data_IF_911199696255
#
_entry.id   IF_911199696255
#
_cell.length_a   1.000
_cell.length_b   1.000
_cell.length_c   1.000
_cell.angle_alpha   90.00
_cell.angle_beta   90.00
_cell.angle_gamma   90.00
#
_symmetry.space_group_name_H-M   'P 1'
#
loop_
_entity.id
_entity.type
_entity.pdbx_description
1 polymer ?
#
# COMPACT_ATOMS: atom_id res chain seq x y z
N UNK A 1 45.27 -18.76 4.79
CA UNK A 1 44.12 -19.68 5.49
C UNK A 1 43.33 -18.04 5.39
N UNK A 2 42.73 -18.93 4.17
CA UNK A 2 41.39 -17.78 3.44
C UNK A 2 40.57 -18.64 4.39
N UNK A 3 39.54 -17.30 4.68
CA UNK A 3 38.15 -17.23 5.47
C UNK A 3 37.30 -17.21 4.27
N UNK A 4 36.40 -18.12 4.17
CA UNK A 4 35.16 -18.21 3.62
C UNK A 4 34.15 -17.39 4.29
N UNK A 5 33.95 -16.54 3.75
CA UNK A 5 32.61 -15.87 4.22
C UNK A 5 31.45 -15.78 3.25
N UNK A 6 30.24 -16.54 4.15
CA UNK A 6 29.15 -16.67 3.34
C UNK A 6 28.36 -15.54 2.26
N UNK A 7 27.68 -16.16 1.09
CA UNK A 7 27.09 -15.17 0.31
C UNK A 7 26.01 -14.43 0.72
N UNK A 8 25.94 -13.43 0.87
CA UNK A 8 24.77 -12.41 1.42
C UNK A 8 23.63 -13.05 0.40
N UNK A 9 22.55 -13.33 1.48
CA UNK A 9 20.89 -13.60 0.83
C UNK A 9 20.86 -12.64 0.29
N UNK A 10 20.65 -12.08 -0.60
CA UNK A 10 19.90 -10.92 -1.68
C UNK A 10 18.36 -11.03 -1.72
N UNK A 11 17.30 -10.96 0.00
CA UNK A 11 15.88 -11.14 -0.50
C UNK A 11 15.04 -9.79 -1.15
N UNK A 12 15.10 -10.42 -2.10
CA UNK A 12 13.82 -9.19 -2.93
C UNK A 12 12.51 -10.04 -2.57
N UNK A 13 11.55 -8.87 -2.06
CA UNK A 13 9.96 -9.00 -1.64
C UNK A 13 9.60 -8.57 -3.06
N UNK A 14 8.87 -9.48 -3.08
CA UNK A 14 7.77 -9.59 -4.55
C UNK A 14 5.80 -9.32 -4.19
N UNK A 15 5.61 -8.22 -4.62
CA UNK A 15 4.44 -8.28 -4.38
C UNK A 15 4.26 -8.01 -5.85
N UNK A 16 3.29 -9.17 -6.11
CA UNK A 16 2.30 -9.50 -7.43
C UNK A 16 1.43 -8.42 -7.60
N UNK A 17 1.37 -7.78 -8.66
CA UNK A 17 0.30 -7.20 -9.15
C UNK A 17 0.06 -7.50 -10.52
N UNK A 18 -0.81 -7.64 -10.50
CA UNK A 18 -1.10 -8.26 -12.01
C UNK A 18 -1.41 -6.77 -13.20
N UNK A 19 -1.11 -6.51 -14.29
CA UNK A 19 -1.27 -4.95 -14.69
C UNK A 19 -1.75 -6.12 -16.21
N UNK A 20 -3.07 -6.29 -16.50
CA UNK A 20 -3.56 -5.58 -17.63
C UNK A 20 -3.74 -5.41 -18.95
N UNK A 21 -2.57 -5.35 -19.40
CA UNK A 21 -1.96 -3.94 -20.77
C UNK A 21 -2.67 -4.42 -22.27
N UNK A 22 -3.97 -3.22 -22.16
CA UNK A 22 -4.73 -3.63 -23.55
C UNK A 22 -3.69 -2.60 -24.26
N UNK A 23 -2.79 -3.92 -25.43
CA UNK A 23 -1.98 -3.16 -26.38
C UNK A 23 -3.07 -2.08 -27.68
N UNK A 24 -2.57 -0.60 -27.69
CA UNK A 24 -2.43 -0.33 -28.47
C UNK A 24 -1.36 -0.12 -29.37
N UNK A 25 -1.53 0.10 -31.19
CA UNK A 25 0.02 0.13 -31.99
C UNK A 25 0.66 0.92 -31.58
N UNK A 26 1.88 0.93 -31.61
CA UNK A 26 2.50 2.18 -31.28
C UNK A 26 3.25 2.59 -32.68
N UNK A 27 4.02 3.52 -32.82
CA UNK A 27 4.68 3.50 -34.20
C UNK A 27 5.76 2.72 -34.64
N UNK A 28 5.68 2.18 -35.31
CA UNK A 28 7.06 1.44 -36.36
C UNK A 28 8.40 2.35 -35.85
N UNK A 29 9.20 1.16 -34.94
CA UNK A 29 10.38 1.92 -34.52
C UNK A 29 10.78 1.47 -33.16
N UNK A 30 9.86 1.27 -32.07
CA UNK A 30 10.99 0.59 -31.27
C UNK A 30 10.49 -1.10 -31.20
N UNK A 31 11.86 -1.72 -30.95
CA UNK A 31 11.81 -2.50 -31.12
C UNK A 31 11.16 -3.41 -30.10
N UNK A 32 10.16 -4.26 -30.51
CA UNK A 32 9.34 -5.45 -29.60
C UNK A 32 10.14 -6.28 -28.60
N UNK A 33 10.86 -5.50 -27.44
CA UNK A 33 11.67 -6.80 -26.50
C UNK A 33 10.70 -7.23 -25.97
N UNK A 34 8.65 -7.47 -25.99
CA UNK A 34 8.30 -8.72 -25.77
C UNK A 34 8.77 -9.89 -26.62
N UNK A 35 9.70 -10.34 -27.86
CA UNK A 35 9.97 -11.34 -28.24
C UNK A 35 11.17 -11.54 -27.78
N UNK A 36 12.03 -10.68 -27.05
CA UNK A 36 13.06 -11.38 -26.90
C UNK A 36 13.28 -12.69 -25.52
N UNK A 37 13.99 -13.46 -25.66
CA UNK A 37 13.57 -14.66 -25.27
C UNK A 37 14.48 -14.01 -23.85
N UNK A 38 13.24 -14.46 -22.82
CA UNK A 38 13.69 -14.22 -21.43
C UNK A 38 15.10 -14.92 -21.40
N UNK A 39 16.38 -14.11 -20.82
CA UNK A 39 17.50 -14.34 -20.45
C UNK A 39 17.23 -15.47 -19.37
N UNK A 40 17.52 -16.65 -19.63
CA UNK A 40 17.84 -17.50 -17.98
C UNK A 40 19.43 -16.66 -17.66
N UNK A 41 18.91 -15.63 -16.40
CA UNK A 41 19.96 -14.88 -15.67
C UNK A 41 20.91 -16.05 -14.77
N UNK A 42 21.12 -17.33 -14.80
CA UNK A 42 21.89 -18.95 -14.37
C UNK A 42 21.65 -18.65 -12.80
N UNK A 43 20.84 -17.65 -11.95
CA UNK A 43 20.49 -18.01 -10.84
C UNK A 43 19.18 -18.47 -10.58
N UNK A 44 18.58 -19.29 -10.06
CA UNK A 44 17.98 -20.24 -9.73
C UNK A 44 16.58 -19.01 -8.38
N UNK A 45 15.71 -18.44 -8.93
CA UNK A 45 14.65 -18.24 -7.94
C UNK A 45 13.77 -19.20 -7.43
N UNK A 46 14.11 -18.83 -5.83
CA UNK A 46 12.71 -19.33 -4.94
C UNK A 46 12.22 -18.35 -4.00
N UNK A 47 11.18 -18.88 -3.93
CA UNK A 47 9.99 -17.85 -2.54
C UNK A 47 10.32 -18.73 -1.57
N UNK A 48 10.06 -17.90 -0.57
CA UNK A 48 10.01 -19.06 0.58
C UNK A 48 8.69 -18.03 1.51
N UNK A 49 8.01 -18.36 1.94
CA UNK A 49 7.21 -17.20 2.79
C UNK A 49 7.54 -17.10 3.86
N UNK A 50 7.46 -15.58 3.98
CA UNK A 50 8.09 -15.05 5.17
C UNK A 50 7.03 -14.63 6.73
N UNK A 51 5.97 -15.23 5.84
CA UNK A 51 3.99 -14.69 7.05
C UNK A 51 3.01 -15.48 6.37
N UNK A 52 2.32 -15.93 7.43
CA UNK A 52 0.79 -16.43 7.14
C UNK A 52 -0.09 -16.06 7.66
N UNK A 53 -1.37 -16.13 7.42
CA UNK A 53 -2.88 -15.85 8.60
C UNK A 53 -3.24 -14.60 8.11
N UNK A 54 -2.49 -14.04 7.56
CA UNK A 54 -2.86 -12.20 7.08
C UNK A 54 -4.70 -12.61 6.35
N UNK A 55 -5.27 -11.28 6.45
CA UNK A 55 -6.65 -11.11 6.01
C UNK A 55 -6.68 -11.09 4.18
N UNK A 56 -5.86 -10.02 3.96
CA UNK A 56 -5.96 -9.65 2.54
C UNK A 56 -4.60 -8.46 2.55
N UNK A 57 -3.52 -8.91 2.53
CA UNK A 57 -2.51 -7.90 2.49
C UNK A 57 -2.93 -7.18 0.74
N UNK A 58 -2.35 -5.95 0.81
CA UNK A 58 -2.34 -4.84 0.11
C UNK A 58 -1.47 -4.40 -0.61
N UNK A 59 -0.18 -3.94 0.42
CA UNK A 59 1.34 -3.26 0.41
C UNK A 59 2.41 -3.58 1.07
N UNK A 60 3.41 -3.86 0.71
CA UNK A 60 4.09 -4.26 1.78
C UNK A 60 5.67 -3.46 1.50
N UNK A 61 6.20 -2.67 2.24
CA UNK A 61 7.50 -1.89 2.46
C UNK A 61 8.62 -2.46 3.77
N UNK A 62 9.57 -1.93 3.06
CA UNK A 62 10.77 -2.29 4.34
C UNK A 62 10.96 -1.22 5.41
N UNK A 63 11.39 -1.60 6.37
CA UNK A 63 11.59 -0.92 7.49
C UNK A 63 12.64 -0.26 7.27
N UNK A 64 12.56 1.41 7.30
CA UNK A 64 13.71 2.20 6.88
C UNK A 64 14.55 1.87 8.25
N UNK A 65 14.58 1.48 9.67
CA UNK A 65 15.41 1.55 10.47
C UNK A 65 15.42 0.27 11.54
N UNK A 66 14.57 -1.00 10.86
CA UNK A 66 14.90 -2.13 11.48
C UNK A 66 15.28 -3.05 10.30
N UNK A 67 16.26 -3.20 10.53
CA UNK A 67 17.01 -4.81 9.45
C UNK A 67 15.90 -6.12 9.54
N UNK A 68 15.75 -6.90 8.69
CA UNK A 68 14.65 -7.34 8.14
C UNK A 68 13.44 -7.84 8.82
N UNK A 69 13.21 -6.21 8.56
CA UNK A 69 11.55 -6.16 8.67
C UNK A 69 10.71 -5.43 7.86
N UNK A 70 9.78 -5.83 7.44
CA UNK A 70 8.61 -5.80 6.24
C UNK A 70 7.71 -4.75 7.32
N UNK A 71 6.76 -4.30 6.93
CA UNK A 71 5.44 -3.57 7.35
C UNK A 71 4.74 -3.83 6.14
N UNK A 72 3.21 -4.44 6.54
CA UNK A 72 2.74 -5.21 5.49
C UNK A 72 1.12 -4.32 5.85
N UNK A 73 0.41 -3.82 4.84
CA UNK A 73 -0.51 -3.50 5.03
C UNK A 73 -1.67 -4.45 4.76
N UNK A 74 -2.85 -4.61 5.00
CA UNK A 74 -3.74 -5.15 5.24
C UNK A 74 -5.31 -4.86 4.92
N UNK A 75 -6.14 -5.36 4.32
CA UNK A 75 -7.18 -4.73 3.60
C UNK A 75 -8.30 -4.01 5.26
N UNK A 76 -8.19 -4.92 6.02
CA UNK A 76 -8.94 -4.78 7.10
C UNK A 76 -8.27 -4.07 8.27
N UNK A 77 -7.33 -3.12 8.20
CA UNK A 77 -7.36 -2.07 8.62
C UNK A 77 -5.98 -2.08 9.55
N UNK A 78 -4.85 -3.66 9.44
CA UNK A 78 -3.90 -3.64 10.30
C UNK A 78 -2.85 -3.50 9.14
N UNK A 79 -1.47 -2.99 10.26
CA UNK A 79 -0.64 -2.75 9.50
C UNK A 79 0.37 -4.00 10.35
N UNK A 80 1.06 -4.83 9.48
CA UNK A 80 1.66 -5.90 10.72
C UNK A 80 3.16 -5.92 9.98
N UNK A 81 3.91 -5.87 11.52
CA UNK A 81 5.42 -5.85 11.23
C UNK A 81 5.79 -7.40 11.02
N UNK A 82 6.58 -7.60 10.04
CA UNK A 82 7.06 -8.77 9.64
C UNK A 82 8.46 -9.38 9.89
N UNK A 83 8.63 -10.24 10.31
CA UNK A 83 10.16 -10.68 11.10
C UNK A 83 10.31 -11.14 9.32
N UNK A 84 11.20 -11.34 8.64
CA UNK A 84 11.68 -12.04 6.93
C UNK A 84 13.01 -13.40 7.72
N UNK A 85 12.99 -13.21 8.74
CA UNK A 85 14.17 -14.42 9.28
C UNK A 85 13.32 -15.16 10.17
N UNK A 86 12.01 -15.06 10.17
CA UNK A 86 10.95 -16.22 10.65
C UNK A 86 11.06 -16.13 11.88
N UNK A 87 10.77 -14.65 12.67
CA UNK A 87 10.44 -14.13 14.07
C UNK A 87 9.26 -13.76 14.25
N UNK A 88 8.17 -14.28 13.57
CA UNK A 88 6.80 -13.78 13.16
C UNK A 88 6.03 -12.76 12.86
N UNK A 89 4.65 -12.53 13.06
CA UNK A 89 4.50 -10.87 12.77
C UNK A 89 3.63 -10.64 13.89
N UNK A 90 3.33 -9.33 14.20
CA UNK A 90 2.83 -8.22 15.49
C UNK A 90 2.02 -7.30 14.60
N UNK A 91 1.74 -6.52 15.68
CA UNK A 91 0.60 -5.52 14.64
C UNK A 91 1.47 -4.23 15.07
N UNK A 92 1.26 -3.11 14.44
CA UNK A 92 2.07 -2.35 14.40
C UNK A 92 0.88 -1.01 14.30
N UNK A 93 0.19 -1.21 13.76
CA UNK A 93 -0.75 0.16 13.90
C UNK A 93 -1.90 -0.72 13.55
N UNK A 94 -3.02 -0.52 14.50
CA UNK A 94 -4.37 -1.06 13.98
C UNK A 94 -5.69 0.67 13.40
N UNK A 95 -6.47 0.50 12.20
CA UNK A 95 -7.39 1.95 11.95
C UNK A 95 -8.52 0.73 11.75
N UNK A 96 -8.83 -0.41 11.85
CA UNK A 96 -10.09 -1.27 11.70
C UNK A 96 -11.23 -0.70 11.97
N UNK A 97 -11.14 0.46 12.98
CA UNK A 97 -12.14 0.64 13.36
C UNK A 97 -12.35 2.16 12.82
N UNK A 98 -11.54 2.89 11.80
CA UNK A 98 -11.93 3.96 11.38
C UNK A 98 -12.20 3.53 9.96
N UNK A 99 -12.88 2.18 9.25
CA UNK A 99 -12.55 1.98 7.84
C UNK A 99 -14.11 1.82 7.91
N UNK A 100 -14.71 2.19 6.55
CA UNK A 100 -16.05 1.59 6.14
C UNK A 100 -16.11 0.31 6.67
N UNK A 101 -17.65 -0.41 6.44
CA UNK A 101 -17.73 -2.00 6.53
C UNK A 101 -17.38 -2.63 4.93
N UNK A 102 -16.44 -3.22 5.36
CA UNK A 102 -16.21 -4.19 4.27
C UNK A 102 -16.70 -5.07 3.25
N UNK A 103 -16.29 -5.56 2.43
CA UNK A 103 -17.38 -6.62 1.93
C UNK A 103 -18.56 -6.40 1.36
N UNK A 104 -18.74 -5.39 0.67
CA UNK A 104 -19.86 -4.94 -0.05
C UNK A 104 -20.69 -5.40 -0.85
N UNK A 105 -20.35 -6.03 -1.94
CA UNK A 105 -20.47 -7.50 -2.81
C UNK A 105 -21.05 -8.81 -2.37
N UNK A 106 -20.30 -9.01 -0.80
CA UNK A 106 -20.97 -9.99 -0.09
C UNK A 106 -19.87 -11.39 -0.75
N UNK A 107 -19.78 -12.37 0.15
CA UNK A 107 -19.14 -13.14 0.27
C UNK A 107 -18.11 -14.00 -1.72
N UNK A 108 -17.24 -14.34 -1.66
CA UNK A 108 -16.16 -14.53 -3.00
C UNK A 108 -16.54 -12.93 -3.89
N UNK A 109 -16.77 -12.02 -3.41
CA UNK A 109 -16.55 -10.69 -4.05
C UNK A 109 -15.20 -10.11 -3.88
N UNK A 110 -15.30 -8.82 -4.69
CA UNK A 110 -14.04 -8.16 -4.35
C UNK A 110 -14.61 -6.85 -3.39
N UNK A 111 -13.90 -6.11 -2.91
CA UNK A 111 -14.42 -4.60 -2.28
C UNK A 111 -12.79 -4.10 -2.32
N UNK A 112 -12.78 -2.58 -2.93
CA UNK A 112 -11.00 -2.18 -3.39
C UNK A 112 -10.89 -1.07 -1.72
N UNK A 113 -11.73 -1.19 -1.29
CA UNK A 113 -11.66 -0.29 -0.20
C UNK A 113 -11.10 -0.99 1.28
N UNK A 114 -10.61 0.29 2.20
CA UNK A 114 -9.55 -0.44 3.42
C UNK A 114 -8.79 0.66 3.40
N UNK A 115 -7.76 -0.33 4.35
CA UNK A 115 -6.36 0.09 4.62
C UNK A 115 -5.45 -0.13 3.00
N UNK A 116 -4.89 0.98 1.74
CA UNK A 116 -4.64 0.65 0.59
C UNK A 116 -2.93 1.01 0.46
N UNK A 117 -3.13 2.35 1.52
CA UNK A 117 -1.54 2.65 1.32
C UNK A 117 -0.64 2.91 2.95
N UNK A 118 1.37 2.84 2.54
CA UNK A 118 1.76 3.29 3.53
C UNK A 118 2.75 3.80 3.03
N UNK A 119 3.79 4.90 3.08
CA UNK A 119 4.87 5.26 3.19
C UNK A 119 5.15 6.01 4.32
N UNK A 120 6.80 5.62 4.53
CA UNK A 120 7.74 5.81 5.48
C UNK A 120 8.47 7.72 5.14
N UNK A 121 8.32 8.55 6.15
CA UNK A 121 8.50 9.53 6.18
C UNK A 121 10.35 9.46 5.81
N UNK A 122 11.02 10.06 4.67
CA UNK A 122 12.49 10.12 4.56
C UNK A 122 13.69 9.96 5.40
N UNK A 123 12.76 11.07 6.52
CA UNK A 123 13.25 11.31 7.58
C UNK A 123 12.83 10.51 8.99
N UNK A 124 12.12 9.24 8.72
CA UNK A 124 11.46 8.42 9.75
C UNK A 124 12.48 7.89 10.93
N UNK A 125 13.98 7.93 10.40
CA UNK A 125 14.90 7.61 11.75
C UNK A 125 15.19 8.40 12.41
N UNK A 126 14.67 10.01 12.35
CA UNK A 126 14.92 10.57 13.05
C UNK A 126 13.17 11.67 13.84
N UNK A 127 12.06 11.47 13.01
CA UNK A 127 10.97 11.46 13.40
C UNK A 127 9.97 11.13 14.02
N UNK A 128 9.86 9.88 13.72
CA UNK A 128 9.56 8.49 13.56
C UNK A 128 7.69 8.61 12.68
N UNK A 129 8.23 9.81 11.39
CA UNK A 129 6.47 10.24 10.62
C UNK A 129 6.36 8.64 9.75
N UNK A 130 5.25 7.98 9.73
CA UNK A 130 4.75 7.54 8.40
C UNK A 130 2.96 7.85 8.05
N UNK A 131 3.08 7.56 6.52
CA UNK A 131 1.70 7.93 5.69
C UNK A 131 0.58 6.85 6.01
N UNK A 132 -0.96 6.63 5.87
CA UNK A 132 -1.42 5.70 5.52
C UNK A 132 -2.98 6.42 4.46
N UNK A 133 -3.36 5.69 3.92
CA UNK A 133 -4.11 5.30 2.97
C UNK A 133 -5.70 4.92 3.11
N UNK A 134 -6.27 5.38 3.94
CA UNK A 134 -7.72 4.64 4.36
C UNK A 134 -9.01 4.94 3.74
N UNK A 135 -9.62 4.44 3.49
CA UNK A 135 -11.61 4.20 3.20
C UNK A 135 -12.18 4.57 4.77
N UNK A 136 -12.45 5.95 4.93
CA UNK A 136 -13.47 6.28 5.66
C UNK A 136 -14.62 6.69 5.36
N UNK A 137 -16.00 6.07 6.79
CA UNK A 137 -17.18 7.16 6.47
C UNK A 137 -17.20 8.47 5.69
N UNK A 138 -18.00 8.61 5.46
CA UNK A 138 -18.11 10.23 5.51
C UNK A 138 -18.47 10.79 6.67
N UNK A 139 -17.47 11.52 6.96
CA UNK A 139 -17.76 12.59 7.83
C UNK A 139 -17.21 14.24 7.71
N UNK A 140 -17.95 14.44 7.60
CA UNK A 140 -18.04 16.28 6.80
C UNK A 140 -17.67 16.53 5.96
N UNK A 141 -16.75 17.78 5.51
CA UNK A 141 -16.28 18.04 4.04
C UNK A 141 -14.64 17.63 3.53
N UNK A 142 -15.03 16.72 2.32
CA UNK A 142 -13.71 16.41 2.01
C UNK A 142 -12.72 17.93 1.59
N UNK A 143 -11.27 17.79 1.33
CA UNK A 143 -11.16 19.31 0.79
C UNK A 143 -11.00 18.67 -0.84
N UNK A 144 -10.94 17.49 -1.74
CA UNK A 144 -11.40 17.87 -2.65
C UNK A 144 -12.41 16.07 -3.23
N UNK A 145 -13.22 16.78 -4.04
CA UNK A 145 -14.09 16.40 -4.44
C UNK A 145 -14.89 16.20 -5.85
N UNK A 146 -15.11 15.55 -6.69
CA UNK A 146 -15.63 15.89 -8.06
C UNK A 146 -16.77 14.93 -7.84
N UNK A 147 -17.50 14.90 -7.14
CA UNK A 147 -18.87 15.08 -6.95
C UNK A 147 -20.09 15.28 -7.57
N UNK A 148 -21.06 15.42 -8.54
CA UNK A 148 -22.15 16.11 -8.26
C UNK A 148 -22.48 16.90 -7.39
N UNK A 149 -23.01 18.12 -8.00
CA UNK A 149 -23.97 18.85 -6.67
C UNK A 149 -25.10 17.91 -5.87
N UNK A 150 -25.33 17.83 -4.93
CA UNK A 150 -25.96 17.45 -4.12
C UNK A 150 -26.55 15.02 -3.71
N UNK A 151 -24.78 14.72 -4.63
CA UNK A 151 -24.77 13.44 -4.29
C UNK A 151 -23.95 13.09 -3.20
N UNK A 152 -24.28 12.02 -2.06
CA UNK A 152 -23.54 11.76 -1.18
C UNK A 152 -22.42 10.85 -1.85
N UNK A 153 -21.25 10.92 -1.31
CA UNK A 153 -20.04 9.64 -1.66
C UNK A 153 -20.57 8.45 -0.56
N UNK A 154 -19.89 7.78 -1.29
CA UNK A 154 -19.88 6.04 -0.54
C UNK A 154 -18.70 6.24 0.52
N UNK A 155 -17.81 6.92 0.25
CA UNK A 155 -16.73 6.68 1.54
C UNK A 155 -15.79 7.96 1.44
N UNK A 156 -15.07 8.22 2.14
CA UNK A 156 -13.93 8.97 1.68
C UNK A 156 -12.14 8.33 2.05
N UNK A 157 -11.62 8.81 0.79
CA UNK A 157 -10.21 8.26 0.93
C UNK A 157 -9.86 9.24 1.61
N UNK A 158 -9.11 8.66 3.21
CA UNK A 158 -8.28 9.78 3.40
C UNK A 158 -6.92 9.26 3.82
N UNK A 159 -6.08 10.37 3.77
CA UNK A 159 -4.34 10.10 3.80
C UNK A 159 -4.42 11.12 5.48
N UNK A 160 -3.62 10.00 5.88
CA UNK A 160 -3.57 10.53 7.92
C UNK A 160 -1.81 10.48 7.78
N UNK A 161 -0.86 11.55 8.41
CA UNK A 161 0.00 11.24 9.41
C UNK A 161 0.20 10.72 10.41
N UNK A 162 0.91 9.68 10.77
CA UNK A 162 0.99 9.03 12.27
C UNK A 162 2.77 9.25 12.71
N UNK A 163 2.85 9.24 14.35
CA UNK A 163 4.13 8.97 14.81
C UNK A 163 4.27 7.68 15.58
N UNK A 164 5.85 7.58 15.26
CA UNK A 164 5.97 6.48 16.15
C UNK A 164 7.36 6.97 16.86
N UNK A 165 6.85 6.83 18.43
CA UNK A 165 7.34 7.39 19.55
C UNK A 165 8.79 6.76 19.26
N UNK A 166 9.53 5.64 19.08
CA UNK A 166 11.05 4.88 19.08
C UNK A 166 11.14 4.31 17.82
N UNK A 167 11.31 5.25 16.60
CA UNK A 167 10.89 3.97 15.03
C UNK A 167 12.27 2.93 14.85
N UNK A 168 13.47 2.97 15.80
CA UNK A 168 14.30 2.41 15.80
C UNK A 168 14.50 0.83 16.37
N UNK A 169 13.35 0.59 17.26
CA UNK A 169 13.11 -0.39 18.71
C UNK A 169 12.17 -1.20 17.71
N UNK A 170 12.51 -2.73 17.45
CA UNK A 170 12.11 -3.46 16.84
C UNK A 170 10.10 -3.64 17.19
N UNK A 171 10.13 -3.81 18.97
CA UNK A 171 8.42 -3.52 19.49
C UNK A 171 8.06 -2.25 19.33
N UNK A 172 8.54 -1.22 18.39
CA UNK A 172 7.73 0.21 18.46
C UNK A 172 6.38 -0.21 17.58
N UNK A 173 5.57 0.85 18.09
CA UNK A 173 4.09 0.48 17.56
C UNK A 173 3.77 2.41 17.32
N UNK A 174 2.58 2.49 16.24
CA UNK A 174 2.36 3.63 16.25
C UNK A 174 1.51 4.13 17.32
N UNK A 175 1.94 5.17 17.59
CA UNK A 175 0.75 5.67 18.88
C UNK A 175 -0.55 6.32 18.63
N UNK A 176 -1.37 6.06 18.19
CA UNK A 176 -2.89 6.51 17.82
C UNK A 176 -3.11 7.64 17.93
N UNK A 177 -2.58 8.22 19.10
CA UNK A 177 -3.32 9.73 19.38
C UNK A 177 -2.34 10.77 18.48
N UNK A 178 -1.36 10.51 17.76
CA UNK A 178 -0.51 10.96 16.95
C UNK A 178 -1.54 11.69 16.02
N UNK A 179 -2.27 11.07 15.39
CA UNK A 179 -2.74 10.64 13.67
C UNK A 179 -2.79 12.52 13.50
N UNK A 180 -2.46 12.85 12.07
CA UNK A 180 -3.10 14.27 11.78
C UNK A 180 -3.56 13.71 10.39
N UNK A 181 -4.54 14.42 10.24
CA UNK A 181 -5.24 14.14 8.91
C UNK A 181 -4.76 15.18 8.00
N UNK A 182 -4.24 14.51 7.09
CA UNK A 182 -3.38 15.29 5.60
C UNK A 182 -4.29 15.66 4.60
N UNK A 183 -5.04 14.71 3.84
CA UNK A 183 -6.16 15.34 2.90
C UNK A 183 -7.50 14.58 2.78
N UNK A 184 -8.37 15.03 2.98
CA UNK A 184 -9.97 14.07 2.62
C UNK A 184 -10.17 14.40 1.19
N UNK A 185 -10.93 13.08 0.65
CA UNK A 185 -11.60 13.10 -0.66
C UNK A 185 -12.46 12.67 -0.95
N UNK A 186 -13.57 13.26 -1.35
CA UNK A 186 -14.81 12.23 -1.69
C UNK A 186 -14.65 11.24 -2.80
N UNK A 187 -14.96 9.85 -2.35
CA UNK A 187 -15.16 8.75 -3.19
C UNK A 187 -16.42 8.59 -3.79
N UNK A 188 -17.34 8.62 -4.90
CA UNK A 188 -18.32 8.15 -5.85
C UNK A 188 -18.54 6.54 -5.54
N UNK A 189 -17.82 5.68 -5.53
CA UNK A 189 -18.00 4.53 -5.34
C UNK A 189 -17.04 3.50 -4.53
N UNK A 190 -16.97 1.93 -4.59
CA UNK A 190 -16.27 1.28 -3.81
C UNK A 190 -14.70 0.66 -4.51
N UNK A 191 -14.90 1.04 -5.43
CA UNK A 191 -13.87 0.34 -6.74
C UNK A 191 -13.08 1.64 -7.05
N UNK A 192 -11.83 1.16 -8.01
CA UNK A 192 -10.64 2.33 -8.29
C UNK A 192 -10.29 2.90 -7.10
N UNK A 193 -9.94 2.56 -6.05
CA UNK A 193 -9.65 3.39 -4.68
C UNK A 193 -7.88 3.74 -5.58
N UNK A 194 -7.45 3.00 -6.00
CA UNK A 194 -5.83 2.97 -5.79
C UNK A 194 -4.98 3.19 -4.98
N UNK A 195 -4.66 3.77 -4.46
CA UNK A 195 -4.27 4.26 -2.44
C UNK A 195 -2.53 4.33 -2.27
N UNK A 196 -1.57 4.07 -3.72
CA UNK A 196 -0.52 3.89 -3.55
C UNK A 196 0.37 5.47 -3.04
N UNK A 197 1.17 5.08 -1.93
CA UNK A 197 1.85 6.50 -1.17
C UNK A 197 3.33 6.29 -1.35
N UNK A 198 4.00 7.25 -2.36
CA UNK A 198 5.59 7.38 -2.19
C UNK A 198 5.95 8.55 -2.08
N UNK A 199 7.54 8.69 -1.18
CA UNK A 199 8.31 10.00 -1.35
C UNK A 199 9.19 9.91 -2.29
N UNK A 200 9.13 11.14 -3.21
CA UNK A 200 9.82 11.45 -4.03
C UNK A 200 10.97 11.70 -3.80
N UNK A 201 12.24 11.90 -4.47
CA UNK A 201 13.15 12.18 -4.24
C UNK A 201 13.30 13.78 -3.79
N UNK A 202 12.77 14.78 -4.70
CA UNK A 202 12.32 15.60 -4.35
C UNK A 202 11.53 16.42 -3.15
N UNK A 203 11.13 15.07 -2.14
CA UNK A 203 10.87 15.14 -0.67
C UNK A 203 9.23 15.27 -0.57
N UNK A 204 8.54 15.45 -1.62
CA UNK A 204 6.97 15.04 -1.73
C UNK A 204 6.79 14.08 -1.21
N UNK A 205 5.37 13.97 -1.02
CA UNK A 205 4.45 12.49 -0.74
C UNK A 205 3.44 12.73 -2.43
N UNK A 206 3.45 11.83 -3.00
CA UNK A 206 2.91 11.47 -3.90
C UNK A 206 2.09 10.45 -3.43
N UNK A 207 0.64 10.86 -3.80
CA UNK A 207 -0.31 10.01 -3.76
C UNK A 207 -1.14 9.49 -4.81
N UNK A 208 -1.42 8.11 -5.18
CA UNK A 208 -2.22 7.64 -6.21
C UNK A 208 -3.37 7.60 -6.15
N UNK A 209 -4.30 8.50 -6.71
CA UNK A 209 -6.05 8.76 -6.45
C UNK A 209 -6.49 7.73 -7.73
N UNK A 210 -7.35 6.80 -7.64
CA UNK A 210 -8.47 6.64 -9.00
C UNK A 210 -9.84 7.39 -8.84
N UNK A 211 -10.37 7.23 -10.16
CA UNK A 211 -11.54 7.80 -10.21
C UNK A 211 -13.04 7.41 -9.41
N UNK A 212 -12.76 6.24 -8.65
CA UNK A 212 -13.96 5.66 -7.63
C UNK A 212 -14.91 5.42 -8.51
N UNK A 213 -14.64 5.15 -10.06
CA UNK A 213 -15.92 4.59 -11.42
C UNK A 213 -15.75 2.94 -11.01
N UNK A 214 -17.19 2.85 -11.73
CA UNK A 214 -18.00 1.49 -11.75
C UNK A 214 -17.17 0.70 -13.13
N UNK A 215 -17.31 -0.75 -12.79
CA UNK A 215 -16.81 -1.42 -13.84
C UNK A 215 -17.45 -0.86 -15.55
N UNK A 216 -16.52 -0.62 -16.76
CA UNK A 216 -17.00 -0.26 -18.15
C UNK A 216 -17.26 1.46 -18.02
N UNK A 217 -16.50 1.88 -17.38
CA UNK A 217 -17.15 3.89 -17.17
C UNK A 217 -18.09 4.06 -16.84
N UNK A 218 -18.80 3.73 -15.96
CA UNK A 218 -20.31 4.20 -15.21
C UNK A 218 -20.59 4.67 -14.47
N UNK A 219 -21.25 5.62 -14.40
CA UNK A 219 -21.77 5.97 -12.76
C UNK A 219 -20.59 7.85 -12.68
N UNK A 220 -20.98 7.42 -11.03
CA UNK A 220 -20.57 9.04 -11.16
C UNK A 220 -18.93 8.79 -10.82
N UNK A 221 -17.96 9.39 -11.47
CA UNK A 221 -16.70 8.98 -11.17
C UNK A 221 -16.05 9.14 -12.70
N UNK A 222 -17.14 8.96 -14.12
CA UNK A 222 -16.46 9.10 -15.19
C UNK A 222 -17.74 10.02 -15.94
#
# INVERSE_FOLDING_TARGET
MRSNRPAGRVLAVAAAGVVVGAATAGPAGAQDRLTDPVIDGGAPLALEPVASGLTAPTWGTASPTIDDRLMVTDQNGIVWSVDVEGGGTSVFLDVSDRLVALGVGGPNTFDERGLLGLAFHPDYASNGLLYTYTSEPVDGSADFSTMPSGTTPNHQSVISEWQVPAPGHPAAVVDPSTRREILRIDEPQFNHDAGALVFGPDGFLYVALGDGGAADDQGVGH
#
